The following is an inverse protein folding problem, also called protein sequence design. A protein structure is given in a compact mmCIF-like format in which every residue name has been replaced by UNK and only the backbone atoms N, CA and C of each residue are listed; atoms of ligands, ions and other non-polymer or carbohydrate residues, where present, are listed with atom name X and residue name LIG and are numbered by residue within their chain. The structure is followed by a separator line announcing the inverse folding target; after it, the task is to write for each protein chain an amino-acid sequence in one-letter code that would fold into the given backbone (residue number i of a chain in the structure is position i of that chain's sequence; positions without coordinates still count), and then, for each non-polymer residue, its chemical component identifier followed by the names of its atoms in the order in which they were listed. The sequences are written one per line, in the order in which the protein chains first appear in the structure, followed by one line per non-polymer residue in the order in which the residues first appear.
data_IF_829139094040
#
_entry.id   IF_829139094040
#
_cell.length_a   1.000
_cell.length_b   1.000
_cell.length_c   1.000
_cell.angle_alpha   90.00
_cell.angle_beta   90.00
_cell.angle_gamma   90.00
#
_symmetry.space_group_name_H-M   'P 1'
#
loop_
_entity.id
_entity.type
_entity.pdbx_description
1 polymer ?
#
# COMPACT_ATOMS: atom_id res chain seq x y z
N UNK A 1 -46.23 -104.59 18.32
CA UNK A 1 -44.80 -104.27 17.98
C UNK A 1 -44.91 -106.32 18.06
N UNK A 2 -44.12 -106.72 17.51
CA UNK A 2 -42.99 -108.42 17.75
C UNK A 2 -42.04 -108.18 18.30
N UNK A 3 -42.66 -108.70 19.68
CA UNK A 3 -40.45 -108.72 20.19
C UNK A 3 -40.40 -110.27 20.19
N UNK A 4 -39.05 -110.19 20.53
CA UNK A 4 -38.09 -111.40 20.78
C UNK A 4 -38.67 -111.28 22.57
N UNK A 5 -39.32 -112.68 23.11
CA UNK A 5 -39.94 -112.22 24.12
C UNK A 5 -39.69 -113.53 24.90
N UNK A 6 -39.10 -113.37 26.31
CA UNK A 6 -38.67 -114.43 27.09
C UNK A 6 -39.39 -114.34 28.77
N UNK A 7 -40.33 -115.29 28.99
CA UNK A 7 -41.17 -115.51 29.53
C UNK A 7 -40.49 -115.91 31.25
N UNK A 8 -40.76 -115.45 32.37
CA UNK A 8 -40.02 -115.83 33.96
C UNK A 8 -40.87 -116.17 34.55
N UNK A 9 -41.23 -116.90 34.87
CA UNK A 9 -42.24 -116.75 36.77
C UNK A 9 -41.42 -116.74 37.96
N UNK A 10 -41.19 -116.29 39.11
CA UNK A 10 -40.82 -116.53 39.82
C UNK A 10 -41.59 -116.34 41.03
N UNK A 11 -41.56 -117.14 42.27
CA UNK A 11 -42.12 -117.27 42.94
C UNK A 11 -41.80 -116.87 44.52
N UNK A 12 -42.26 -115.75 45.51
CA UNK A 12 -41.72 -114.97 46.26
C UNK A 12 -42.32 -115.94 47.67
N UNK A 13 -41.18 -116.37 48.03
CA UNK A 13 -40.81 -116.89 49.42
C UNK A 13 -39.99 -116.55 50.15
N UNK A 14 -39.56 -116.53 51.63
CA UNK A 14 -38.53 -116.44 51.97
C UNK A 14 -37.76 -117.62 52.56
N UNK A 15 -37.22 -118.50 51.83
CA UNK A 15 -36.73 -119.70 51.32
C UNK A 15 -35.62 -119.21 50.64
N UNK A 16 -34.00 -120.35 50.90
CA UNK A 16 -32.94 -119.53 50.04
C UNK A 16 -32.98 -118.91 48.92
N UNK A 17 -33.24 -118.04 48.57
CA UNK A 17 -33.18 -118.41 47.07
C UNK A 17 -32.41 -118.07 46.04
N UNK A 18 -31.75 -119.11 45.30
CA UNK A 18 -30.49 -119.41 44.92
C UNK A 18 -30.61 -118.92 43.21
N UNK A 19 -29.52 -117.99 42.74
CA UNK A 19 -29.50 -117.04 41.29
C UNK A 19 -29.56 -118.60 40.26
N UNK A 20 -30.84 -118.38 39.76
CA UNK A 20 -30.93 -119.07 38.67
C UNK A 20 -30.26 -118.22 37.48
N UNK A 21 -29.22 -119.08 37.29
CA UNK A 21 -29.28 -118.69 35.17
C UNK A 21 -30.78 -119.33 34.70
N UNK A 22 -30.84 -118.69 33.55
CA UNK A 22 -32.26 -118.61 32.54
C UNK A 22 -31.64 -118.86 31.40
N UNK A 23 -32.54 -119.82 30.69
CA UNK A 23 -31.74 -120.29 29.43
C UNK A 23 -31.82 -118.48 28.19
N UNK A 24 -32.39 -117.53 28.74
CA UNK A 24 -32.69 -116.43 27.80
C UNK A 24 -31.13 -116.11 27.31
N UNK A 25 -31.53 -115.88 25.55
CA UNK A 25 -30.39 -115.68 25.39
C UNK A 25 -30.79 -114.71 23.79
N UNK A 26 -30.36 -112.80 24.37
CA UNK A 26 -31.03 -112.39 23.39
C UNK A 26 -29.79 -111.50 22.15
N UNK A 27 -30.42 -110.65 21.10
CA UNK A 27 -28.87 -110.61 20.47
C UNK A 27 -28.69 -108.93 20.77
N UNK A 28 -27.56 -108.85 20.49
CA UNK A 28 -27.28 -107.15 19.80
C UNK A 28 -28.37 -106.59 18.84
N UNK A 29 -28.67 -106.72 17.63
CA UNK A 29 -29.42 -106.91 16.97
C UNK A 29 -30.86 -106.81 17.48
N UNK A 30 -31.50 -106.92 18.57
CA UNK A 30 -32.63 -107.11 18.83
C UNK A 30 -33.42 -105.59 19.88
N UNK A 31 -33.08 -104.43 18.83
CA UNK A 31 -33.04 -103.59 19.10
C UNK A 31 -34.45 -103.28 19.30
N UNK A 32 -34.59 -102.60 20.37
CA UNK A 32 -36.52 -102.12 20.47
C UNK A 32 -36.89 -103.55 20.44
N UNK A 33 -36.67 -104.17 20.72
CA UNK A 33 -37.30 -105.90 20.36
C UNK A 33 -37.04 -106.81 21.55
N UNK A 34 -36.16 -106.83 22.45
CA UNK A 34 -35.88 -107.50 23.17
C UNK A 34 -36.56 -107.47 24.39
N UNK A 35 -37.12 -107.91 24.68
CA UNK A 35 -38.54 -108.02 26.24
C UNK A 35 -38.19 -109.25 26.89
N UNK A 36 -38.12 -109.02 28.45
CA UNK A 36 -38.79 -109.51 29.14
C UNK A 36 -40.18 -109.90 30.32
N UNK A 37 -40.42 -110.76 30.11
CA UNK A 37 -42.00 -110.74 30.80
C UNK A 37 -41.61 -111.60 32.00
N UNK A 38 -42.19 -110.69 32.55
CA UNK A 38 -42.01 -111.47 34.62
C UNK A 38 -43.31 -111.70 35.25
N UNK A 39 -43.70 -113.11 35.33
CA UNK A 39 -44.97 -113.69 36.10
C UNK A 39 -44.58 -113.45 37.26
N UNK A 40 -45.26 -113.01 38.32
CA UNK A 40 -45.00 -113.26 39.72
C UNK A 40 -46.14 -113.58 40.64
N UNK A 41 -45.53 -115.04 41.75
CA UNK A 41 -46.54 -115.91 42.43
C UNK A 41 -46.06 -115.79 43.79
N UNK A 42 -47.36 -116.21 44.85
CA UNK A 42 -46.48 -115.84 45.98
C UNK A 42 -47.67 -117.20 46.48
N UNK A 43 -47.13 -118.57 47.38
CA UNK A 43 -47.35 -119.01 47.93
C UNK A 43 -48.40 -120.23 46.82
N UNK A 44 -47.87 -120.48 45.52
CA UNK A 44 -48.57 -121.10 44.62
C UNK A 44 -49.40 -120.13 43.92
N UNK A 45 -50.05 -118.95 44.21
CA UNK A 45 -51.16 -118.21 43.29
C UNK A 45 -50.79 -116.94 42.88
N UNK A 46 -51.02 -116.25 41.39
CA UNK A 46 -50.31 -114.99 41.65
C UNK A 46 -50.75 -113.62 42.45
N UNK A 47 -49.46 -112.50 42.24
CA UNK A 47 -49.56 -112.06 42.91
C UNK A 47 -49.99 -110.37 42.31
N UNK A 48 -51.11 -109.94 42.84
CA UNK A 48 -51.73 -108.90 42.17
C UNK A 48 -50.26 -107.38 42.14
N UNK A 49 -50.24 -106.70 41.53
CA UNK A 49 -49.10 -105.37 41.49
C UNK A 49 -50.13 -104.11 41.31
N UNK A 50 -51.43 -104.06 41.06
CA UNK A 50 -52.50 -102.44 41.11
C UNK A 50 -51.97 -101.41 41.76
N UNK A 51 -51.11 -101.47 42.54
CA UNK A 51 -51.12 -100.03 43.74
C UNK A 51 -49.19 -100.39 43.73
N UNK A 52 -48.77 -100.92 42.85
CA UNK A 52 -47.70 -100.63 42.49
C UNK A 52 -47.17 -99.66 41.90
N UNK A 53 -46.01 -98.60 41.85
CA UNK A 53 -45.96 -96.99 41.32
C UNK A 53 -45.30 -97.93 40.11
N UNK A 54 -43.82 -98.72 39.92
CA UNK A 54 -43.86 -99.37 38.93
C UNK A 54 -42.86 -100.70 39.56
N UNK A 55 -42.92 -101.68 38.78
CA UNK A 55 -41.19 -102.79 38.99
C UNK A 55 -40.22 -102.20 39.12
N UNK A 56 -39.19 -101.94 39.39
CA UNK A 56 -37.79 -101.67 39.31
C UNK A 56 -36.56 -102.87 39.04
N UNK A 57 -35.98 -102.55 37.65
CA UNK A 57 -35.17 -103.89 37.38
C UNK A 57 -33.43 -103.46 37.32
N UNK A 58 -33.12 -103.76 38.01
CA UNK A 58 -31.22 -103.87 38.38
C UNK A 58 -30.81 -104.67 37.30
N UNK A 59 -30.11 -104.38 36.73
CA UNK A 59 -29.17 -104.82 35.94
C UNK A 59 -27.68 -104.55 35.82
N UNK A 60 -26.36 -105.87 35.90
CA UNK A 60 -25.56 -105.47 35.72
C UNK A 60 -25.06 -106.36 34.41
N UNK A 61 -24.62 -105.72 33.51
CA UNK A 61 -24.07 -106.18 32.14
C UNK A 61 -22.55 -106.75 32.38
N UNK A 62 -22.20 -107.15 31.28
CA UNK A 62 -20.57 -108.28 31.44
C UNK A 62 -19.39 -107.08 31.33
N UNK A 63 -20.04 -106.44 31.01
CA UNK A 63 -18.73 -105.50 30.56
C UNK A 63 -19.03 -104.36 31.93
N UNK A 64 -19.80 -104.60 33.06
CA UNK A 64 -19.80 -103.67 34.43
C UNK A 64 -20.21 -102.73 34.09
N UNK A 65 -21.58 -102.22 33.07
CA UNK A 65 -22.46 -101.02 33.32
C UNK A 65 -23.79 -101.85 34.46
N UNK A 66 -24.01 -100.75 34.86
CA UNK A 66 -25.68 -101.05 35.71
C UNK A 66 -26.47 -99.79 35.54
N UNK A 67 -27.79 -100.65 35.00
CA UNK A 67 -28.97 -100.13 34.38
C UNK A 67 -29.72 -100.05 35.91
N UNK A 68 -30.74 -99.14 35.99
CA UNK A 68 -31.85 -99.50 37.18
C UNK A 68 -33.19 -98.15 36.67
N UNK A 69 -33.94 -99.14 35.98
CA UNK A 69 -34.91 -98.88 35.53
C UNK A 69 -36.66 -99.29 35.37
N UNK A 70 -37.39 -98.65 35.72
CA UNK A 70 -38.86 -98.89 35.42
C UNK A 70 -39.13 -100.22 34.38
N UNK A 71 -40.18 -100.78 35.38
CA UNK A 71 -40.70 -101.93 34.70
C UNK A 71 -41.72 -101.63 34.04
N UNK A 72 -42.44 -101.50 32.59
CA UNK A 72 -43.83 -101.39 32.79
C UNK A 72 -45.03 -102.69 33.18
N UNK A 73 -46.24 -102.55 33.37
CA UNK A 73 -47.28 -103.01 33.50
C UNK A 73 -48.09 -103.89 32.75
N UNK A 74 -47.99 -105.37 32.50
CA UNK A 74 -48.37 -106.01 31.27
C UNK A 74 -50.10 -106.41 32.13
N UNK A 75 -50.02 -107.11 32.76
CA UNK A 75 -51.61 -107.20 33.57
C UNK A 75 -51.02 -107.43 35.02
N UNK A 76 -52.06 -106.29 35.60
CA UNK A 76 -51.90 -105.63 37.36
C UNK A 76 -52.32 -106.69 38.09
N UNK A 77 -53.52 -107.23 37.44
CA UNK A 77 -53.77 -108.46 38.29
C UNK A 77 -53.16 -109.86 38.23
N UNK A 78 -53.07 -110.58 37.16
CA UNK A 78 -52.23 -111.57 37.17
C UNK A 78 -50.99 -111.72 37.73
N UNK A 79 -50.43 -110.77 38.23
CA UNK A 79 -48.62 -110.33 38.62
C UNK A 79 -47.90 -110.15 37.29
N UNK A 80 -48.29 -109.44 36.50
CA UNK A 80 -47.00 -109.56 34.75
C UNK A 80 -46.82 -108.43 35.22
N UNK A 81 -45.46 -108.13 35.15
CA UNK A 81 -44.40 -106.97 35.13
C UNK A 81 -43.91 -107.51 33.72
N UNK A 82 -43.48 -106.11 32.65
CA UNK A 82 -42.22 -106.75 31.45
C UNK A 82 -41.64 -105.26 31.16
N UNK A 83 -40.38 -105.49 30.66
CA UNK A 83 -39.54 -104.88 30.12
C UNK A 83 -38.62 -105.12 29.10
N UNK A 84 -38.82 -104.04 27.80
CA UNK A 84 -37.75 -104.14 27.18
C UNK A 84 -36.55 -103.06 26.79
N UNK A 85 -35.64 -104.03 26.43
CA UNK A 85 -34.22 -103.75 26.68
C UNK A 85 -34.15 -102.58 25.55
N UNK A 86 -33.54 -101.20 26.15
CA UNK A 86 -32.99 -100.14 25.23
C UNK A 86 -32.19 -100.68 24.40
N UNK A 87 -31.96 -99.44 23.11
CA UNK A 87 -30.97 -99.83 21.86
C UNK A 87 -29.71 -99.95 22.16
N UNK A 88 -29.41 -99.23 23.64
CA UNK A 88 -28.00 -99.10 24.45
C UNK A 88 -27.99 -100.04 25.00
N UNK A 89 -28.89 -100.88 25.68
CA UNK A 89 -28.81 -101.35 26.92
C UNK A 89 -28.78 -103.18 26.34
N UNK A 90 -28.82 -103.04 24.90
CA UNK A 90 -29.19 -104.11 24.07
C UNK A 90 -27.94 -104.74 23.54
N UNK A 91 -26.89 -103.41 23.30
CA UNK A 91 -25.19 -103.52 23.30
C UNK A 91 -24.05 -104.01 23.85
N UNK A 92 -24.50 -103.94 25.32
CA UNK A 92 -23.38 -104.91 26.31
C UNK A 92 -23.60 -106.53 26.40
N UNK A 93 -23.08 -106.43 25.02
CA UNK A 93 -23.11 -108.53 25.00
C UNK A 93 -22.21 -108.80 26.10
N UNK A 94 -22.56 -109.79 26.44
CA UNK A 94 -22.37 -111.18 27.44
C UNK A 94 -23.25 -111.59 28.40
N UNK A 95 -23.29 -112.44 29.77
CA UNK A 95 -24.00 -112.15 30.58
C UNK A 95 -24.25 -111.07 31.36
N UNK A 96 -25.31 -110.51 31.49
CA UNK A 96 -26.12 -109.76 32.33
C UNK A 96 -26.54 -110.36 33.71
N UNK A 97 -26.37 -109.78 34.78
CA UNK A 97 -27.05 -110.15 36.51
C UNK A 97 -27.93 -108.91 36.63
N UNK A 98 -29.45 -109.92 36.66
CA UNK A 98 -30.13 -108.80 37.18
C UNK A 98 -31.25 -109.31 38.54
N UNK A 99 -31.93 -108.22 38.79
CA UNK A 99 -32.31 -108.47 40.19
C UNK A 99 -33.71 -107.54 39.82
N UNK A 100 -34.81 -108.13 40.03
CA UNK A 100 -36.30 -107.38 40.02
C UNK A 100 -36.77 -107.07 41.74
N UNK A 101 -37.30 -106.13 41.29
CA UNK A 101 -38.10 -105.73 42.65
C UNK A 101 -39.75 -104.97 42.31
N UNK A 102 -40.05 -105.11 43.66
CA UNK A 102 -41.63 -104.66 43.32
C UNK A 102 -42.25 -103.52 44.70
N UNK A 103 -42.35 -102.75 44.32
CA UNK A 103 -42.32 -101.49 45.15
C UNK A 103 -43.47 -100.56 44.85
N UNK A 104 -44.33 -100.49 45.76
CA UNK A 104 -45.81 -100.08 46.22
C UNK A 104 -46.23 -98.53 46.70
N UNK A 105 -47.50 -97.95 46.26
CA UNK A 105 -47.48 -96.46 46.82
C UNK A 105 -47.08 -96.11 48.21
N UNK A 106 -47.94 -97.50 49.01
CA UNK A 106 -47.72 -97.29 50.40
C UNK A 106 -46.40 -96.56 50.91
N UNK A 107 -45.26 -97.17 50.09
CA UNK A 107 -43.78 -97.13 50.45
C UNK A 107 -43.02 -98.57 50.51
N UNK A 108 -43.65 -99.49 50.66
CA UNK A 108 -43.69 -101.07 50.90
C UNK A 108 -42.33 -101.48 49.51
N UNK A 109 -41.56 -102.25 49.89
CA UNK A 109 -41.13 -102.91 48.77
C UNK A 109 -40.45 -104.41 48.82
N UNK A 110 -40.60 -105.23 47.60
CA UNK A 110 -40.32 -106.86 47.69
C UNK A 110 -39.02 -106.87 47.14
N UNK A 111 -38.05 -107.51 47.24
CA UNK A 111 -37.07 -108.70 45.83
C UNK A 111 -37.80 -109.68 46.31
N UNK A 112 -38.17 -109.44 44.04
CA UNK A 112 -38.45 -111.18 43.87
C UNK A 112 -37.34 -111.90 43.65
N UNK A 113 -36.70 -111.64 43.10
CA UNK A 113 -35.51 -112.61 42.50
C UNK A 113 -34.49 -112.21 42.02
N UNK A 114 -33.13 -112.90 41.87
CA UNK A 114 -32.09 -113.08 41.38
C UNK A 114 -31.93 -113.62 40.07
N UNK A 115 -31.43 -113.27 38.86
CA UNK A 115 -31.31 -113.93 37.77
C UNK A 115 -30.13 -113.70 37.00
N UNK A 116 -30.00 -114.63 35.36
CA UNK A 116 -29.19 -114.15 34.79
C UNK A 116 -29.21 -114.85 33.45
N UNK A 117 -29.21 -113.69 32.11
CA UNK A 117 -29.33 -113.95 30.62
C UNK A 117 -28.56 -113.71 30.03
N UNK A 118 -27.94 -113.98 29.01
CA UNK A 118 -27.19 -113.53 28.35
C UNK A 118 -27.53 -113.02 26.79
N UNK A 119 -26.44 -111.93 26.12
CA UNK A 119 -26.83 -111.21 24.89
C UNK A 119 -25.39 -111.44 24.07
N UNK A 120 -25.69 -111.90 23.08
CA UNK A 120 -24.92 -112.29 22.02
C UNK A 120 -24.20 -111.38 21.05
N UNK A 121 -22.94 -111.06 20.85
CA UNK A 121 -22.31 -110.41 20.25
C UNK A 121 -22.92 -110.39 18.65
N UNK A 122 -23.40 -109.88 17.87
CA UNK A 122 -23.79 -109.44 16.39
C UNK A 122 -22.38 -109.56 15.48
N UNK A 123 -22.24 -109.99 14.28
CA UNK A 123 -21.42 -109.96 13.74
C UNK A 123 -20.92 -108.36 13.23
N UNK A 124 -22.04 -107.73 13.01
CA UNK A 124 -21.75 -106.00 12.62
C UNK A 124 -21.13 -105.47 13.46
N UNK A 125 -21.50 -105.95 14.85
CA UNK A 125 -20.80 -104.63 16.26
C UNK A 125 -19.36 -105.43 16.67
N UNK A 126 -18.53 -106.19 15.97
CA UNK A 126 -17.78 -106.88 16.27
C UNK A 126 -16.24 -105.82 16.59
N UNK A 127 -16.14 -104.52 16.17
CA UNK A 127 -15.09 -103.49 16.22
C UNK A 127 -15.66 -102.82 17.08
N UNK A 128 -16.66 -102.59 18.17
CA UNK A 128 -16.71 -101.41 18.74
C UNK A 128 -17.18 -102.10 20.20
N UNK A 129 -16.32 -101.46 21.47
CA UNK A 129 -15.99 -101.64 22.46
C UNK A 129 -17.31 -100.65 23.62
N UNK A 130 -18.38 -101.42 23.85
CA UNK A 130 -19.20 -100.82 25.12
C UNK A 130 -18.41 -100.20 26.30
N UNK A 131 -18.91 -98.70 27.05
CA UNK A 131 -17.84 -98.48 28.30
C UNK A 131 -18.78 -98.38 29.19
N UNK A 132 -18.49 -98.80 30.16
CA UNK A 132 -18.97 -99.47 31.61
C UNK A 132 -19.69 -98.01 32.30
N UNK A 133 -20.93 -97.78 32.12
CA UNK A 133 -21.88 -96.29 32.85
C UNK A 133 -23.07 -97.14 33.24
N UNK A 134 -23.19 -96.24 34.37
CA UNK A 134 -23.90 -96.63 35.51
C UNK A 134 -25.37 -95.58 35.14
N UNK A 135 -26.38 -95.87 34.63
CA UNK A 135 -27.56 -95.71 34.55
C UNK A 135 -28.43 -95.97 35.14
N UNK A 136 -29.46 -94.49 35.82
CA UNK A 136 -30.56 -94.26 36.60
C UNK A 136 -31.59 -93.49 35.88
N UNK A 137 -32.82 -94.60 35.56
CA UNK A 137 -33.78 -93.25 34.95
C UNK A 137 -34.11 -92.64 35.40
N UNK A 138 -34.76 -92.48 36.69
CA UNK A 138 -35.54 -91.57 37.40
C UNK A 138 -34.47 -90.03 37.33
N UNK A 139 -33.47 -90.45 37.64
CA UNK A 139 -32.11 -89.08 37.78
C UNK A 139 -31.92 -88.01 36.37
N UNK A 140 -32.15 -89.24 34.94
CA UNK A 140 -32.00 -88.47 33.83
C UNK A 140 -33.42 -87.71 33.58
N UNK A 141 -34.22 -88.20 34.11
CA UNK A 141 -35.85 -87.26 33.56
C UNK A 141 -36.00 -85.85 34.14
N UNK A 142 -35.11 -86.37 35.96
CA UNK A 142 -35.17 -84.82 36.51
C UNK A 142 -34.25 -83.83 35.85
N UNK A 143 -33.05 -84.41 35.57
CA UNK A 143 -32.14 -83.59 34.40
C UNK A 143 -32.36 -83.00 33.76
N UNK A 144 -33.20 -83.66 32.94
CA UNK A 144 -34.12 -83.22 31.54
C UNK A 144 -34.92 -81.59 31.79
N UNK A 145 -35.58 -81.81 32.76
CA UNK A 145 -37.00 -80.97 33.15
C UNK A 145 -36.20 -79.91 33.73
N UNK A 146 -35.11 -80.12 34.68
CA UNK A 146 -33.84 -78.59 34.99
C UNK A 146 -33.11 -78.18 33.95
N UNK A 147 -32.66 -78.98 33.23
CA UNK A 147 -32.28 -78.41 31.77
C UNK A 147 -33.03 -77.41 31.47
N UNK A 148 -34.26 -77.95 30.45
CA UNK A 148 -35.64 -77.09 30.26
C UNK A 148 -35.90 -75.89 31.01
N UNK A 149 -35.88 -76.13 31.80
CA UNK A 149 -36.13 -75.28 33.37
C UNK A 149 -34.91 -74.02 32.85
N UNK A 150 -33.69 -74.50 32.90
CA UNK A 150 -32.70 -73.46 32.94
C UNK A 150 -31.96 -73.23 31.50
N UNK A 151 -33.21 -73.18 30.18
CA UNK A 151 -32.96 -72.76 28.97
C UNK A 151 -34.33 -71.83 28.84
N UNK A 152 -35.56 -71.82 29.47
CA UNK A 152 -35.92 -70.71 29.83
C UNK A 152 -35.85 -69.97 30.80
N UNK A 153 -35.05 -69.62 31.65
CA UNK A 153 -34.96 -68.81 32.55
C UNK A 153 -33.87 -68.08 31.73
N UNK A 154 -32.59 -69.06 30.92
CA UNK A 154 -31.84 -68.38 30.45
C UNK A 154 -32.27 -67.42 28.65
N UNK A 155 -32.78 -67.57 28.45
CA UNK A 155 -34.24 -66.96 27.17
C UNK A 155 -34.62 -65.48 28.12
N UNK A 156 -34.99 -65.67 29.15
CA UNK A 156 -35.75 -64.51 29.67
C UNK A 156 -34.32 -63.64 30.42
N UNK A 157 -33.21 -63.99 31.00
CA UNK A 157 -32.31 -63.09 31.13
C UNK A 157 -31.77 -62.55 29.43
N UNK A 158 -31.67 -63.28 28.97
CA UNK A 158 -30.91 -62.48 27.63
C UNK A 158 -32.28 -61.31 27.13
N UNK A 159 -33.11 -61.74 27.13
CA UNK A 159 -34.20 -60.87 26.61
C UNK A 159 -34.33 -59.22 27.65
N UNK A 160 -33.99 -59.27 29.00
CA UNK A 160 -33.80 -58.74 30.06
C UNK A 160 -32.60 -57.90 29.77
N UNK A 161 -31.07 -58.68 29.45
CA UNK A 161 -29.82 -57.58 29.13
C UNK A 161 -30.05 -57.08 27.97
N UNK A 162 -30.85 -57.61 26.85
CA UNK A 162 -31.33 -56.75 25.56
C UNK A 162 -32.03 -55.27 25.52
N UNK A 163 -32.68 -55.05 27.07
CA UNK A 163 -33.68 -54.26 27.08
C UNK A 163 -32.47 -53.05 28.07
N UNK A 164 -31.87 -53.82 28.68
CA UNK A 164 -30.48 -52.85 29.45
C UNK A 164 -29.62 -52.75 28.66
N UNK A 165 -29.05 -52.48 27.88
CA UNK A 165 -28.75 -52.31 26.69
C UNK A 165 -29.08 -50.77 25.84
N UNK A 166 -30.69 -51.23 25.76
CA UNK A 166 -31.30 -49.88 25.39
C UNK A 166 -31.52 -48.69 26.18
N UNK A 167 -31.10 -49.03 27.52
CA UNK A 167 -30.97 -47.66 28.68
C UNK A 167 -29.52 -47.05 28.49
N UNK A 168 -28.36 -48.11 27.89
CA UNK A 168 -27.04 -47.67 27.80
C UNK A 168 -26.80 -46.39 26.51
N UNK A 169 -28.38 -46.98 25.63
CA UNK A 169 -28.21 -45.66 24.39
C UNK A 169 -28.63 -43.90 24.76
N UNK A 170 -29.57 -44.59 26.34
CA UNK A 170 -29.81 -43.33 26.39
C UNK A 170 -29.20 -42.29 26.89
N UNK A 171 -29.06 -40.87 25.96
CA UNK A 171 -28.46 -39.87 26.13
C UNK A 171 -28.41 -39.41 27.82
N UNK A 172 -27.05 -39.11 28.49
CA UNK A 172 -26.40 -39.15 29.46
C UNK A 172 -25.94 -37.86 30.03
N UNK A 173 -26.52 -37.53 31.34
CA UNK A 173 -25.98 -35.97 31.58
C UNK A 173 -24.60 -35.51 31.50
N UNK A 174 -23.46 -36.61 31.16
CA UNK A 174 -22.26 -36.50 30.71
C UNK A 174 -22.22 -36.36 29.49
N UNK A 175 -22.90 -36.99 28.28
CA UNK A 175 -22.65 -36.89 26.79
C UNK A 175 -23.78 -35.34 26.58
N UNK A 176 -24.62 -35.49 27.23
CA UNK A 176 -25.21 -33.94 26.77
C UNK A 176 -24.49 -33.17 27.53
N UNK A 177 -23.67 -32.58 28.49
CA UNK A 177 -22.59 -31.70 28.52
C UNK A 177 -21.12 -31.56 27.91
N UNK A 178 -20.63 -33.01 27.15
CA UNK A 178 -19.94 -33.18 26.20
C UNK A 178 -20.40 -32.28 24.89
N UNK A 179 -21.62 -32.57 24.89
CA UNK A 179 -22.29 -31.82 23.53
C UNK A 179 -22.07 -30.47 23.48
N UNK A 180 -22.68 -30.22 24.75
CA UNK A 180 -22.90 -28.35 24.82
C UNK A 180 -21.21 -27.44 25.38
N UNK A 181 -20.37 -28.56 25.90
CA UNK A 181 -19.04 -27.87 25.66
C UNK A 181 -18.66 -27.97 24.60
N UNK A 182 -18.67 -28.87 23.33
CA UNK A 182 -18.47 -28.71 22.00
C UNK A 182 -19.33 -27.73 21.13
N UNK A 183 -20.46 -27.37 21.71
CA UNK A 183 -21.00 -26.17 21.16
C UNK A 183 -20.62 -24.98 21.25
N UNK A 184 -20.42 -24.89 22.84
CA UNK A 184 -19.54 -23.33 23.55
C UNK A 184 -18.00 -23.58 22.93
N UNK A 185 -17.54 -24.46 22.78
CA UNK A 185 -15.79 -24.99 22.06
C UNK A 185 -15.91 -24.20 20.58
N UNK A 186 -16.72 -24.58 19.96
CA UNK A 186 -17.25 -24.31 18.28
C UNK A 186 -17.60 -22.58 18.82
N UNK A 187 -18.50 -22.33 19.30
CA UNK A 187 -18.56 -20.85 19.54
C UNK A 187 -17.72 -19.95 20.02
N UNK A 188 -17.03 -20.39 20.80
CA UNK A 188 -15.80 -19.51 21.45
C UNK A 188 -14.83 -19.66 20.32
N UNK A 189 -14.57 -20.48 19.33
CA UNK A 189 -13.33 -20.47 18.27
C UNK A 189 -14.19 -19.82 17.26
N UNK A 190 -15.25 -19.55 16.78
CA UNK A 190 -15.87 -18.71 16.31
C UNK A 190 -16.00 -17.19 16.55
N UNK A 191 -16.00 -16.55 17.76
CA UNK A 191 -15.99 -15.52 18.36
C UNK A 191 -14.70 -15.04 18.63
N UNK A 192 -14.13 -16.17 18.53
CA UNK A 192 -12.40 -15.86 18.77
C UNK A 192 -11.77 -15.20 17.59
N UNK A 193 -12.15 -16.12 16.31
CA UNK A 193 -12.17 -15.91 15.35
C UNK A 193 -12.82 -14.40 14.55
N UNK A 194 -13.68 -13.65 15.07
CA UNK A 194 -13.78 -12.78 14.80
C UNK A 194 -13.56 -11.67 15.42
N UNK A 195 -13.12 -11.87 16.83
CA UNK A 195 -12.21 -11.03 17.71
C UNK A 195 -10.79 -10.39 17.06
N UNK A 196 -10.77 -11.12 16.54
CA UNK A 196 -8.53 -11.08 15.94
C UNK A 196 -8.67 -10.26 14.66
N UNK A 197 -10.44 -10.58 14.56
CA UNK A 197 -10.40 -9.54 12.94
C UNK A 197 -10.26 -8.01 13.25
N UNK A 198 -8.85 -7.29 12.31
CA UNK A 198 -8.51 -6.34 12.76
C UNK A 198 -8.22 -5.11 10.91
N UNK A 199 -9.40 -5.75 9.98
CA UNK A 199 -9.36 -5.26 8.82
C UNK A 199 -9.42 -3.57 8.87
N UNK A 200 -9.60 -3.29 7.24
CA UNK A 200 -10.77 -2.51 6.94
C UNK A 200 -11.88 -3.12 5.83
N UNK A 201 -12.22 -3.75 6.74
CA UNK A 201 -13.67 -3.82 7.79
C UNK A 201 -13.31 -3.73 9.20
N UNK A 202 -12.10 -3.19 9.74
CA UNK A 202 -12.20 -3.00 11.45
C UNK A 202 -11.29 -2.23 12.16
N UNK A 203 -11.25 -0.86 11.34
CA UNK A 203 -10.93 0.18 12.04
C UNK A 203 -9.08 0.46 12.46
N UNK A 204 -9.01 -0.08 10.93
CA UNK A 204 -6.93 0.05 11.11
C UNK A 204 -6.90 1.26 10.97
N UNK A 205 -6.19 1.97 11.77
CA UNK A 205 -5.50 3.60 11.86
C UNK A 205 -4.45 3.95 11.10
N UNK A 206 -5.00 5.03 10.48
CA UNK A 206 -3.74 5.99 9.82
C UNK A 206 -2.17 5.28 9.90
N UNK A 207 -2.24 5.66 11.82
CA UNK A 207 -0.84 5.22 12.06
C UNK A 207 -0.55 3.73 11.61
N UNK A 208 -1.31 3.05 12.30
CA UNK A 208 -1.21 1.11 11.47
C UNK A 208 -1.20 1.04 10.33
N UNK A 209 -1.33 1.90 9.27
CA UNK A 209 -0.83 1.63 7.86
C UNK A 209 0.16 3.01 7.50
N UNK A 210 1.23 3.42 8.40
CA UNK A 210 2.57 4.83 8.02
C UNK A 210 1.87 5.52 7.89
N UNK A 211 0.74 6.23 7.18
CA UNK A 211 0.08 6.93 6.84
C UNK A 211 -0.53 8.10 7.74
N UNK A 212 0.14 8.22 8.94
CA UNK A 212 0.03 8.92 10.32
C UNK A 212 0.25 10.45 9.99
N UNK A 213 1.12 10.70 9.02
CA UNK A 213 1.50 11.99 8.61
C UNK A 213 0.90 12.71 7.51
N UNK A 214 -0.06 12.17 6.92
CA UNK A 214 -1.07 12.14 5.57
C UNK A 214 -2.77 12.40 6.22
N UNK A 215 -2.51 13.99 5.84
CA UNK A 215 -3.73 14.27 6.04
C UNK A 215 -5.50 13.77 5.49
N UNK A 216 -6.18 13.69 5.56
CA UNK A 216 -7.61 13.00 5.39
C UNK A 216 -8.39 14.61 4.19
N UNK A 217 -7.48 14.67 3.04
CA UNK A 217 -8.07 15.87 2.63
C UNK A 217 -7.96 15.61 0.78
N UNK A 218 -8.55 16.13 0.15
CA UNK A 218 -8.72 15.43 -1.67
C UNK A 218 -7.14 15.88 -1.71
N UNK A 219 -6.36 14.67 -2.12
CA UNK A 219 -5.24 14.53 -2.72
C UNK A 219 -5.61 15.01 -4.11
N UNK A 220 -4.33 15.36 -4.70
CA UNK A 220 -4.16 15.17 -6.50
C UNK A 220 -3.61 13.67 -7.02
N UNK A 221 -4.62 13.39 -8.20
CA UNK A 221 -3.44 12.17 -8.45
C UNK A 221 -2.22 12.26 -9.00
N UNK A 222 -1.14 11.10 -8.51
CA UNK A 222 -0.22 11.15 -8.94
C UNK A 222 0.04 11.82 -10.46
N UNK A 223 -0.32 11.46 -11.50
CA UNK A 223 -0.62 11.87 -13.01
C UNK A 223 -0.41 13.16 -12.83
N UNK A 224 -1.73 14.01 -12.46
CA UNK A 224 -2.06 15.58 -11.96
C UNK A 224 -0.42 16.12 -11.51
N UNK A 225 -0.32 15.61 -10.16
CA UNK A 225 0.60 15.84 -9.80
C UNK A 225 2.05 15.77 -10.66
N UNK A 226 2.31 15.01 -11.24
CA UNK A 226 3.65 15.08 -12.23
C UNK A 226 3.45 16.06 -13.14
N UNK A 227 2.35 15.83 -13.78
CA UNK A 227 1.83 17.03 -14.75
C UNK A 227 2.33 18.52 -13.98
N UNK A 228 1.65 18.79 -12.93
CA UNK A 228 1.83 20.20 -11.89
C UNK A 228 3.35 20.12 -11.70
N UNK A 229 4.23 19.44 -11.71
CA UNK A 229 5.52 19.13 -11.60
C UNK A 229 6.30 19.48 -12.81
N UNK A 230 5.95 19.36 -13.71
CA UNK A 230 6.35 19.42 -14.98
C UNK A 230 6.28 21.13 -15.64
N UNK A 231 5.31 21.61 -14.92
CA UNK A 231 4.42 22.56 -15.81
C UNK A 231 5.35 24.03 -15.31
N UNK A 232 6.97 24.32 -16.36
CA UNK A 232 7.68 25.24 -16.58
C UNK A 232 6.59 26.17 -17.09
N UNK A 233 5.37 26.46 -17.10
CA UNK A 233 5.06 28.06 -17.67
C UNK A 233 4.37 28.40 -16.09
N UNK A 234 4.36 27.47 -15.01
CA UNK A 234 3.57 27.99 -13.62
C UNK A 234 4.75 28.17 -13.04
N UNK A 235 5.96 27.44 -13.10
CA UNK A 235 6.75 27.52 -12.21
C UNK A 235 7.67 28.28 -12.62
N UNK A 236 8.78 29.10 -12.15
CA UNK A 236 10.06 30.05 -12.70
C UNK A 236 11.35 29.25 -12.03
N UNK A 237 11.89 28.64 -13.08
CA UNK A 237 13.38 28.01 -12.86
C UNK A 237 14.30 28.58 -12.25
N UNK A 238 15.26 27.25 -11.28
CA UNK A 238 16.47 28.36 -10.92
C UNK A 238 17.07 28.99 -11.39
N UNK A 239 17.55 28.88 -12.78
CA UNK A 239 17.95 29.87 -13.45
C UNK A 239 17.44 30.95 -13.58
N UNK A 240 16.02 30.97 -14.25
CA UNK A 240 14.96 32.39 -14.23
C UNK A 240 14.96 33.42 -12.76
N UNK A 241 15.00 32.54 -11.72
CA UNK A 241 15.47 32.75 -10.49
C UNK A 241 16.29 33.86 -10.04
N UNK A 242 17.52 32.72 -10.83
CA UNK A 242 18.90 33.70 -10.36
C UNK A 242 19.22 34.52 -11.15
N UNK A 243 18.98 34.59 -12.81
CA UNK A 243 18.67 35.88 -14.21
C UNK A 243 18.11 36.97 -13.19
N UNK A 244 16.72 36.77 -12.70
CA UNK A 244 16.08 37.82 -11.93
C UNK A 244 16.67 38.56 -10.71
N UNK A 245 17.19 38.08 -9.74
CA UNK A 245 17.99 38.03 -8.42
C UNK A 245 19.33 38.61 -9.10
N UNK A 246 19.70 38.58 -9.82
CA UNK A 246 21.27 38.86 -10.49
C UNK A 246 21.07 40.41 -11.30
N UNK A 247 19.66 40.60 -12.15
CA UNK A 247 19.27 41.96 -13.30
C UNK A 247 19.12 43.09 -12.00
N UNK A 248 19.57 44.21 -12.62
CA UNK A 248 19.40 45.23 -12.48
C UNK A 248 17.84 45.70 -12.90
N UNK A 249 16.48 45.29 -12.42
CA UNK A 249 15.57 45.49 -12.83
C UNK A 249 14.48 47.35 -12.75
N UNK A 250 15.74 48.22 -13.27
CA UNK A 250 15.18 49.52 -12.95
C UNK A 250 15.07 49.81 -14.19
N UNK A 251 13.16 50.42 -15.03
CA UNK A 251 13.04 51.54 -15.66
C UNK A 251 14.18 52.74 -16.02
N UNK A 252 14.52 52.13 -17.52
CA UNK A 252 15.14 53.13 -17.99
C UNK A 252 14.37 54.71 -18.78
N UNK A 253 13.34 53.31 -18.96
CA UNK A 253 12.26 53.90 -19.82
C UNK A 253 11.33 53.89 -19.62
N UNK A 254 9.65 53.94 -20.51
CA UNK A 254 8.39 53.55 -20.33
C UNK A 254 8.54 52.22 -21.01
N UNK A 255 7.23 51.26 -20.74
CA UNK A 255 6.69 49.99 -21.58
C UNK A 255 6.72 50.34 -22.86
N UNK A 256 6.67 51.15 -23.84
CA UNK A 256 6.91 51.29 -24.88
C UNK A 256 8.14 51.43 -25.35
N UNK A 257 9.00 51.71 -24.55
CA UNK A 257 10.52 52.30 -25.27
C UNK A 257 10.64 53.83 -25.15
N UNK A 258 9.79 54.33 -25.02
CA UNK A 258 9.68 55.94 -25.49
C UNK A 258 10.42 56.54 -23.82
N UNK A 259 10.86 57.32 -23.36
CA UNK A 259 10.74 58.47 -22.24
C UNK A 259 10.19 57.94 -21.09
N UNK A 260 10.96 57.93 -20.01
CA UNK A 260 10.40 57.78 -18.61
C UNK A 260 9.66 58.69 -18.06
N UNK A 261 10.39 59.86 -18.55
CA UNK A 261 10.03 61.10 -17.59
C UNK A 261 9.37 62.24 -18.35
N UNK A 262 7.89 62.34 -18.44
CA UNK A 262 7.60 63.58 -19.29
C UNK A 262 7.97 64.98 -18.49
N UNK A 263 7.83 66.07 -19.08
CA UNK A 263 7.94 67.49 -18.98
C UNK A 263 7.46 68.16 -19.97
N UNK A 264 6.07 68.62 -19.09
CA UNK A 264 5.30 69.56 -20.07
C UNK A 264 5.47 71.10 -20.18
N UNK A 265 4.48 71.46 -20.92
CA UNK A 265 4.54 72.87 -21.18
C UNK A 265 4.29 73.59 -19.14
N UNK A 266 3.80 73.41 -18.47
CA UNK A 266 3.70 73.73 -17.41
C UNK A 266 4.14 73.27 -16.43
N UNK A 267 5.05 72.63 -16.70
CA UNK A 267 6.13 71.43 -15.58
C UNK A 267 7.60 72.63 -15.12
N UNK A 268 8.10 72.26 -13.99
CA UNK A 268 9.60 72.46 -13.51
C UNK A 268 10.18 71.27 -14.40
N UNK A 269 11.28 71.77 -14.94
CA UNK A 269 12.64 70.87 -15.94
C UNK A 269 13.43 70.11 -14.00
N UNK A 270 13.62 70.56 -13.41
CA UNK A 270 14.97 70.47 -12.39
C UNK A 270 13.73 69.77 -11.34
N UNK A 271 12.31 70.29 -11.21
CA UNK A 271 11.48 69.43 -9.96
C UNK A 271 11.01 68.36 -10.75
N UNK A 272 10.66 68.28 -11.86
CA UNK A 272 10.52 66.61 -12.75
C UNK A 272 11.75 65.76 -12.36
N UNK A 273 12.88 66.30 -13.00
CA UNK A 273 14.12 65.35 -12.70
C UNK A 273 14.52 64.91 -11.36
N UNK A 274 14.41 65.68 -10.21
CA UNK A 274 14.60 65.09 -9.18
C UNK A 274 13.31 64.51 -7.99
N UNK A 275 12.75 64.78 -8.62
CA UNK A 275 10.86 63.77 -8.39
C UNK A 275 11.31 62.05 -8.73
N UNK A 276 12.33 62.35 -9.89
CA UNK A 276 12.44 60.96 -9.92
C UNK A 276 13.03 59.74 -8.82
N UNK A 277 13.94 60.67 -8.02
CA UNK A 277 15.00 60.12 -7.02
C UNK A 277 16.29 59.74 -7.40
N UNK A 278 16.68 58.70 -7.29
CA UNK A 278 18.01 58.15 -7.08
C UNK A 278 17.46 57.05 -8.11
N UNK A 279 17.99 57.29 -9.75
CA UNK A 279 18.28 55.90 -10.53
C UNK A 279 18.73 56.72 -11.93
N UNK A 280 19.27 56.18 -13.41
CA UNK A 280 19.13 56.20 -14.26
C UNK A 280 18.16 55.90 -15.11
N UNK A 281 17.58 57.24 -15.89
CA UNK A 281 16.39 57.38 -16.52
C UNK A 281 16.54 57.96 -17.83
N UNK A 282 15.17 58.07 -18.62
CA UNK A 282 15.27 58.59 -19.90
C UNK A 282 14.44 59.91 -19.76
N UNK A 283 14.27 61.53 -20.39
CA UNK A 283 13.38 62.33 -20.36
C UNK A 283 13.06 62.36 -21.78
N UNK A 284 11.63 63.20 -21.80
CA UNK A 284 11.39 64.65 -22.76
C UNK A 284 10.76 65.63 -22.51
N UNK A 285 11.76 66.93 -22.77
CA UNK A 285 10.68 68.42 -22.02
C UNK A 285 10.33 68.45 -23.26
N UNK A 286 9.39 69.77 -23.19
CA UNK A 286 9.24 70.55 -24.21
C UNK A 286 9.99 71.90 -23.83
N UNK A 287 10.30 72.52 -24.77
CA UNK A 287 10.94 73.65 -25.19
C UNK A 287 10.34 74.89 -23.62
N UNK A 288 9.02 74.96 -23.30
CA UNK A 288 8.55 75.84 -22.70
C UNK A 288 8.42 75.76 -21.13
N UNK A 289 8.87 74.43 -20.95
CA UNK A 289 9.07 74.05 -19.38
C UNK A 289 10.28 74.91 -18.46
N UNK A 290 9.46 75.49 -17.00
CA UNK A 290 10.29 76.48 -16.70
C UNK A 290 11.85 75.38 -16.45
N UNK A 291 12.99 76.73 -16.36
CA UNK A 291 14.15 75.78 -16.45
C UNK A 291 15.04 74.83 -16.85
N UNK A 292 14.09 74.86 -18.66
CA UNK A 292 14.63 73.60 -20.01
C UNK A 292 15.76 74.22 -20.26
N UNK A 293 16.31 73.02 -21.19
CA UNK A 293 17.76 73.45 -21.23
C UNK A 293 17.79 74.30 -22.69
N UNK A 294 17.05 74.31 -23.43
CA UNK A 294 16.44 75.15 -24.65
C UNK A 294 15.30 75.34 -25.01
N UNK A 295 14.58 76.75 -25.68
CA UNK A 295 13.41 77.27 -26.48
C UNK A 295 12.76 76.09 -27.74
N UNK A 296 13.59 74.73 -27.29
CA UNK A 296 13.54 73.72 -28.54
C UNK A 296 13.09 72.62 -27.29
N UNK A 297 12.21 71.64 -27.92
CA UNK A 297 12.18 70.24 -27.55
C UNK A 297 12.99 69.48 -27.06
N UNK A 298 13.51 68.97 -25.70
CA UNK A 298 14.59 68.05 -25.56
C UNK A 298 14.30 66.74 -25.02
N UNK A 299 15.26 65.80 -25.69
CA UNK A 299 15.45 64.44 -25.37
C UNK A 299 16.49 64.24 -24.01
N UNK A 300 16.63 63.36 -23.52
CA UNK A 300 17.90 62.99 -23.00
C UNK A 300 18.26 61.70 -21.77
N UNK A 301 19.14 61.77 -21.34
CA UNK A 301 18.96 61.07 -20.06
C UNK A 301 19.68 61.66 -18.68
N UNK A 302 19.49 61.24 -17.67
CA UNK A 302 19.63 61.61 -16.08
C UNK A 302 20.18 60.52 -15.38
N UNK A 303 21.09 60.60 -14.75
CA UNK A 303 21.64 60.00 -13.39
C UNK A 303 22.05 60.67 -12.35
N UNK A 304 20.66 60.33 -11.15
CA UNK A 304 20.49 60.78 -10.17
C UNK A 304 21.75 59.44 -9.07
N UNK A 305 22.34 59.71 -8.40
CA UNK A 305 23.08 58.99 -7.46
C UNK A 305 22.85 58.94 -5.53
N UNK A 306 22.31 60.31 -5.22
CA UNK A 306 21.67 60.24 -4.11
C UNK A 306 20.11 60.87 -4.02
N UNK A 307 19.71 61.02 -2.71
CA UNK A 307 18.56 61.48 -2.54
C UNK A 307 18.05 62.56 -0.98
N UNK A 308 17.71 63.22 -1.04
CA UNK A 308 17.03 63.47 0.56
C UNK A 308 16.20 62.59 1.28
N UNK A 309 15.73 63.33 2.27
CA UNK A 309 14.70 62.66 3.75
C UNK A 309 13.34 62.47 2.56
N UNK A 310 13.20 63.31 1.53
CA UNK A 310 11.58 62.83 0.82
C UNK A 310 11.57 62.24 -0.50
N UNK A 311 12.85 61.27 -0.42
CA UNK A 311 13.42 60.62 -1.92
C UNK A 311 13.83 61.56 -3.24
N UNK A 312 13.62 62.77 -2.92
CA UNK A 312 14.30 63.78 -3.97
C UNK A 312 15.34 63.42 -4.24
N UNK A 313 15.91 63.49 -5.77
CA UNK A 313 17.39 63.35 -6.03
C UNK A 313 17.91 64.45 -5.72
N UNK A 314 19.18 64.39 -5.21
CA UNK A 314 20.19 65.87 -4.82
C UNK A 314 21.54 65.81 -5.46
N UNK A 315 21.99 64.41 -6.25
CA UNK A 315 23.25 64.01 -6.62
C UNK A 315 23.25 63.79 -7.74
N UNK A 316 23.64 64.19 -9.00
CA UNK A 316 23.63 64.02 -10.30
C UNK A 316 23.51 64.89 -11.31
N UNK A 317 23.78 64.23 -13.01
CA UNK A 317 24.00 65.01 -14.11
C UNK A 317 22.69 64.71 -14.86
N UNK A 318 22.51 65.46 -15.60
CA UNK A 318 21.38 65.16 -16.89
C UNK A 318 22.25 65.66 -18.10
N UNK A 319 21.96 65.22 -19.52
CA UNK A 319 22.69 65.02 -20.77
C UNK A 319 20.87 65.16 -21.41
N UNK A 320 20.93 66.67 -22.36
CA UNK A 320 20.02 67.24 -22.99
C UNK A 320 20.22 66.93 -24.06
N UNK A 321 19.20 66.97 -25.34
CA UNK A 321 19.40 67.11 -26.76
C UNK A 321 18.37 67.46 -27.65
N UNK A 322 18.34 68.76 -28.16
CA UNK A 322 17.17 69.77 -28.88
C UNK A 322 17.01 68.76 -30.51
N UNK A 323 15.71 68.82 -30.64
CA UNK A 323 15.48 69.00 -32.33
C UNK A 323 17.00 69.71 -33.43
N UNK A 324 17.44 70.34 -33.05
CA UNK A 324 17.93 71.17 -33.81
C UNK A 324 20.10 70.54 -33.61
N UNK A 325 19.72 69.75 -32.78
CA UNK A 325 20.94 68.28 -32.44
C UNK A 325 21.88 69.37 -31.37
N UNK A 326 21.38 70.35 -30.68
CA UNK A 326 22.38 70.98 -29.82
C UNK A 326 22.23 70.15 -28.71
N UNK A 327 22.94 69.94 -28.10
CA UNK A 327 23.85 69.30 -27.07
C UNK A 327 23.78 69.54 -25.46
N UNK A 328 23.09 69.71 -24.18
CA UNK A 328 23.68 70.38 -23.29
C UNK A 328 23.82 69.69 -21.99
N UNK A 329 24.42 70.12 -21.10
CA UNK A 329 24.78 69.33 -20.01
C UNK A 329 24.25 70.36 -18.76
N UNK A 330 23.88 69.80 -17.40
CA UNK A 330 23.79 70.09 -16.51
C UNK A 330 24.08 69.17 -15.07
N UNK A 331 24.23 69.79 -13.87
CA UNK A 331 24.98 69.46 -13.25
C UNK A 331 24.24 69.04 -11.79
N UNK A 332 23.87 68.65 -11.12
CA UNK A 332 23.21 68.78 -9.73
C UNK A 332 23.87 68.80 -8.29
N UNK A 333 24.55 69.46 -7.57
CA UNK A 333 25.14 68.64 -6.49
C UNK A 333 24.52 69.19 -5.13
N UNK A 334 24.50 68.83 -3.85
CA UNK A 334 23.65 68.79 -3.10
C UNK A 334 24.42 69.94 -2.15
N UNK A 335 25.06 70.33 -2.21
CA UNK A 335 26.16 71.64 -1.10
C UNK A 335 25.24 72.91 -2.13
N UNK A 336 25.28 73.05 -3.44
CA UNK A 336 26.01 74.00 -4.56
C UNK A 336 24.08 74.00 -5.37
N UNK A 337 23.57 73.18 -4.98
CA UNK A 337 22.26 73.21 -6.41
C UNK A 337 22.26 73.05 -8.05
N UNK A 338 21.89 73.14 -8.74
CA UNK A 338 21.73 73.31 -9.85
C UNK A 338 23.08 74.20 -10.66
N UNK A 339 24.16 73.38 -11.14
CA UNK A 339 25.18 74.10 -11.79
C UNK A 339 24.92 75.22 -13.21
N UNK A 340 23.89 74.76 -13.66
CA UNK A 340 23.09 75.84 -14.67
C UNK A 340 23.02 75.21 -16.21
N UNK A 341 22.59 75.16 -16.98
CA UNK A 341 23.08 74.26 -18.40
C UNK A 341 23.55 75.51 -19.29
N UNK A 342 24.79 74.33 -19.65
CA UNK A 342 26.16 74.26 -20.36
C UNK A 342 25.57 73.45 -21.67
N UNK A 343 25.92 74.57 -22.75
CA UNK A 343 25.46 73.93 -24.42
C UNK A 343 26.88 73.50 -24.93
N UNK A 344 27.43 72.38 -24.96
CA UNK A 344 27.82 71.81 -26.06
C UNK A 344 28.30 72.17 -27.20
N UNK A 345 29.59 72.73 -27.43
CA UNK A 345 29.71 73.13 -29.14
C UNK A 345 30.89 72.17 -29.87
N UNK A 346 30.32 72.61 -30.70
CA UNK A 346 30.78 71.46 -31.98
C UNK A 346 31.81 72.04 -33.01
N UNK A 347 32.14 71.40 -33.95
CA UNK A 347 33.18 71.86 -34.79
C UNK A 347 32.49 72.84 -35.89
N UNK A 348 31.07 72.88 -35.75
CA UNK A 348 30.22 73.83 -36.85
C UNK A 348 29.73 75.25 -36.02
N UNK A 349 29.84 74.67 -34.73
CA UNK A 349 30.06 75.73 -33.84
C UNK A 349 30.92 76.58 -34.30
N UNK A 350 32.23 76.66 -33.78
CA UNK A 350 33.17 77.24 -33.81
C UNK A 350 33.61 77.81 -34.96
N UNK A 351 33.21 76.97 -36.43
CA UNK A 351 33.59 77.35 -37.88
C UNK A 351 33.05 78.99 -37.92
N UNK A 352 34.26 79.77 -37.98
CA UNK A 352 33.98 81.09 -38.50
C UNK A 352 33.40 81.37 -39.69
N UNK A 353 31.87 82.50 -39.72
CA UNK A 353 30.98 82.60 -40.79
C UNK A 353 31.53 83.64 -41.50
N UNK A 354 32.22 83.81 -42.69
CA UNK A 354 33.14 84.82 -42.86
C UNK A 354 31.99 86.17 -43.92
N UNK A 355 32.35 87.47 -43.50
CA UNK A 355 31.70 88.25 -43.70
C UNK A 355 32.45 89.51 -44.33
N UNK A 356 32.50 89.96 -45.29
CA UNK A 356 33.64 91.06 -46.22
C UNK A 356 33.38 92.37 -44.94
N UNK A 357 34.40 92.80 -44.88
CA UNK A 357 34.44 93.91 -43.77
C UNK A 357 34.15 95.39 -45.34
N UNK A 358 33.23 96.40 -44.33
CA UNK A 358 33.24 97.38 -45.04
C UNK A 358 34.39 98.25 -45.36
N UNK A 359 34.89 98.92 -45.72
CA UNK A 359 36.10 99.79 -45.80
C UNK A 359 35.41 101.03 -45.94
N UNK A 360 36.02 101.95 -45.55
CA UNK A 360 35.88 103.67 -45.04
C UNK A 360 36.77 104.64 -45.38
N UNK A 361 37.14 105.86 -45.12
CA UNK A 361 38.19 106.63 -45.41
C UNK A 361 39.15 106.46 -46.06
N UNK A 362 39.05 105.90 -47.51
CA UNK A 362 39.55 105.73 -48.39
C UNK A 362 40.26 104.44 -49.01
N UNK A 363 40.27 103.85 -47.84
CA UNK A 363 40.85 102.13 -48.11
C UNK A 363 39.85 101.47 -48.64
N UNK A 364 40.40 100.49 -49.66
CA UNK A 364 40.21 100.12 -50.59
C UNK A 364 40.23 98.62 -50.48
N UNK A 365 39.12 97.68 -51.11
CA UNK A 365 39.04 95.96 -50.83
C UNK A 365 40.07 95.69 -52.08
N UNK A 366 40.75 94.94 -51.81
CA UNK A 366 41.55 93.72 -52.46
C UNK A 366 41.01 93.08 -53.20
N UNK A 367 40.82 92.77 -54.83
CA UNK A 367 40.10 91.99 -55.48
C UNK A 367 40.19 90.58 -55.49
N UNK A 368 41.59 89.91 -54.93
CA UNK A 368 41.45 88.79 -55.20
C UNK A 368 41.56 88.19 -53.40
N UNK A 369 41.52 88.88 -52.71
CA UNK A 369 41.54 88.87 -51.12
C UNK A 369 40.95 89.89 -50.37
N UNK A 370 39.85 89.82 -50.47
CA UNK A 370 38.78 90.77 -49.81
C UNK A 370 38.94 90.21 -48.40
N UNK A 371 39.27 91.75 -47.82
CA UNK A 371 39.45 92.05 -46.01
C UNK A 371 38.12 91.54 -45.40
N UNK A 372 37.96 90.20 -44.59
CA UNK A 372 37.12 89.56 -43.97
C UNK A 372 36.84 89.36 -42.86
N UNK A 373 35.86 89.85 -42.28
CA UNK A 373 35.86 89.45 -40.64
C UNK A 373 34.72 88.03 -40.08
N UNK A 374 35.19 87.43 -39.15
CA UNK A 374 34.34 86.68 -38.31
C UNK A 374 33.77 87.41 -37.05
N UNK A 375 32.93 86.60 -35.95
CA UNK A 375 32.99 86.81 -34.95
C UNK A 375 32.34 85.43 -34.08
N UNK A 376 33.22 84.72 -33.53
CA UNK A 376 33.05 83.63 -32.90
C UNK A 376 33.71 83.12 -31.43
N UNK A 377 33.34 82.73 -30.32
CA UNK A 377 34.07 82.67 -29.41
C UNK A 377 34.49 83.88 -28.81
N UNK A 378 33.86 84.87 -28.97
CA UNK A 378 34.23 86.10 -28.24
C UNK A 378 35.68 86.49 -29.30
N UNK A 379 35.82 86.38 -30.14
CA UNK A 379 36.92 86.71 -30.82
C UNK A 379 36.24 87.21 -32.07
N UNK A 380 37.00 88.78 -32.65
CA UNK A 380 37.14 88.99 -34.07
C UNK A 380 38.05 88.47 -35.05
N UNK A 381 37.66 88.00 -35.58
CA UNK A 381 38.49 87.16 -36.95
C UNK A 381 38.50 88.06 -38.15
N UNK A 382 39.93 88.65 -38.30
CA UNK A 382 40.46 89.13 -39.06
C UNK A 382 41.03 88.21 -40.17
N UNK A 383 40.95 88.84 -41.93
CA UNK A 383 41.74 87.24 -42.42
C UNK A 383 41.64 88.71 -43.68
N UNK A 384 42.90 88.50 -44.94
CA UNK A 384 42.66 88.60 -46.24
C UNK A 384 43.55 90.21 -46.29
N UNK A 385 43.18 91.08 -47.40
CA UNK A 385 44.00 92.29 -47.30
C UNK A 385 43.03 93.24 -47.71
N UNK A 386 43.74 94.50 -48.00
CA UNK A 386 42.74 96.06 -48.24
C UNK A 386 44.43 96.65 -49.06
N UNK A 387 43.60 97.85 -50.08
CA UNK A 387 45.08 98.14 -50.87
C UNK A 387 44.68 99.70 -50.59
N UNK A 388 45.50 100.51 -50.46
CA UNK A 388 45.99 101.66 -50.07
C UNK A 388 45.59 102.44 -48.75
N UNK A 389 46.76 102.66 -48.01
CA UNK A 389 46.71 102.53 -46.84
C UNK A 389 46.16 104.49 -46.37
N UNK A 390 45.68 104.92 -45.65
CA UNK A 390 45.12 106.31 -45.65
C UNK A 390 46.08 107.08 -44.64
N UNK A 391 45.90 108.05 -44.21
CA UNK A 391 46.90 108.48 -43.45
C UNK A 391 46.71 108.00 -41.90
N UNK A 392 48.32 107.94 -41.01
CA UNK A 392 48.29 107.65 -40.00
C UNK A 392 47.10 108.33 -39.09
N UNK A 393 46.70 107.36 -38.35
CA UNK A 393 45.19 108.12 -37.23
C UNK A 393 43.75 107.97 -37.57
N UNK A 394 43.67 107.62 -38.65
CA UNK A 394 42.71 106.91 -39.55
C UNK A 394 41.99 106.00 -39.29
N UNK A 395 40.85 105.66 -39.11
CA UNK A 395 39.63 104.20 -39.11
C UNK A 395 39.52 104.01 -40.28
N UNK A 396 39.82 102.62 -40.68
CA UNK A 396 39.94 101.91 -41.93
C UNK A 396 38.36 101.13 -42.10
N UNK A 397 37.73 100.69 -40.69
CA UNK A 397 36.40 100.06 -41.18
C UNK A 397 35.97 100.28 -39.34
N UNK A 398 34.70 99.76 -39.14
CA UNK A 398 33.96 99.83 -37.98
C UNK A 398 33.12 98.68 -37.74
N UNK A 399 33.68 97.78 -36.37
CA UNK A 399 33.36 97.07 -35.74
C UNK A 399 31.88 96.88 -34.94
N UNK A 400 30.85 96.02 -35.50
CA UNK A 400 30.08 96.09 -34.48
C UNK A 400 30.08 95.40 -32.69
N UNK A 401 30.89 94.36 -33.19
CA UNK A 401 31.88 93.67 -31.93
C UNK A 401 33.05 94.21 -31.36
N UNK A 402 32.69 94.91 -30.03
CA UNK A 402 33.94 95.54 -29.38
C UNK A 402 34.67 95.19 -28.46
N UNK A 403 35.97 95.42 -28.39
CA UNK A 403 36.93 94.90 -27.74
C UNK A 403 36.40 95.48 -25.83
N UNK A 404 36.71 94.90 -24.96
CA UNK A 404 36.90 95.76 -23.75
C UNK A 404 37.94 97.03 -23.24
N UNK A 405 38.60 96.72 -23.93
CA UNK A 405 39.80 97.40 -24.01
C UNK A 405 40.64 97.88 -25.62
N UNK A 406 41.67 99.29 -25.88
CA UNK A 406 42.00 99.14 -26.70
C UNK A 406 43.46 98.17 -27.07
N UNK A 407 43.12 97.52 -28.87
CA UNK A 407 44.19 96.10 -28.88
C UNK A 407 44.92 96.58 -30.03
N UNK A 408 46.19 96.96 -29.56
CA UNK A 408 47.08 97.48 -30.75
C UNK A 408 47.88 96.06 -31.43
N UNK A 409 47.90 96.23 -32.50
CA UNK A 409 48.53 94.63 -33.37
C UNK A 409 49.36 94.89 -34.36
N UNK A 410 50.00 94.61 -35.04
CA UNK A 410 50.74 94.43 -36.31
C UNK A 410 50.34 93.55 -37.08
N UNK A 411 50.69 93.55 -38.41
CA UNK A 411 50.25 93.31 -39.93
C UNK A 411 51.21 93.40 -41.39
N UNK A 412 51.52 92.53 -41.67
CA UNK A 412 52.71 92.60 -42.78
C UNK A 412 52.51 93.73 -44.08
N UNK A 413 53.12 94.43 -44.42
CA UNK A 413 52.67 94.87 -45.47
C UNK A 413 52.87 94.00 -47.04
N UNK A 414 52.81 94.33 -47.99
CA UNK A 414 53.16 93.41 -48.83
C UNK A 414 53.40 94.31 -50.20
N UNK A 415 54.17 93.78 -51.51
CA UNK A 415 54.84 94.47 -51.82
C UNK A 415 56.53 94.79 -51.82
N UNK A 416 56.66 95.20 -50.39
CA UNK A 416 57.56 95.25 -49.96
C UNK A 416 57.81 95.03 -48.09
N UNK A 417 58.99 94.73 -47.84
CA UNK A 417 58.97 94.18 -46.69
C UNK A 417 58.64 94.82 -45.57
N UNK A 418 57.82 94.49 -44.56
CA UNK A 418 57.39 95.49 -43.42
C UNK A 418 56.57 95.30 -42.97
N UNK A 419 56.05 95.99 -41.50
CA UNK A 419 54.85 95.85 -41.11
C UNK A 419 54.01 97.28 -40.88
N UNK A 420 52.85 97.04 -40.96
CA UNK A 420 51.68 97.79 -40.39
C UNK A 420 51.18 97.93 -39.24
N UNK A 421 51.47 98.86 -38.01
CA UNK A 421 50.40 98.74 -36.81
C UNK A 421 49.07 99.40 -37.12
N UNK A 422 47.92 98.42 -36.26
CA UNK A 422 46.94 98.80 -35.97
C UNK A 422 46.15 99.07 -35.32
N UNK A 423 45.06 99.86 -34.75
CA UNK A 423 44.74 99.48 -33.13
C UNK A 423 43.01 99.63 -33.60
N UNK A 424 42.34 98.18 -32.85
CA UNK A 424 40.88 98.08 -32.61
C UNK A 424 40.67 98.73 -31.21
N UNK A 425 39.92 100.06 -31.45
CA UNK A 425 38.84 100.45 -30.16
C UNK A 425 38.39 99.76 -29.42
N UNK A 426 37.96 100.60 -28.00
CA UNK A 426 37.05 100.40 -27.17
C UNK A 426 35.76 100.87 -28.25
N UNK A 427 35.77 101.18 -29.30
CA UNK A 427 34.17 101.96 -29.85
C UNK A 427 34.03 101.08 -31.06
N UNK A 428 35.11 100.19 -31.43
CA UNK A 428 34.57 99.01 -32.66
C UNK A 428 35.55 99.66 -33.65
N UNK A 429 36.50 100.81 -33.50
CA UNK A 429 37.04 101.16 -35.16
C UNK A 429 38.34 100.61 -34.88
N UNK A 430 38.66 99.80 -36.47
CA UNK A 430 39.84 99.55 -36.61
C UNK A 430 41.00 101.08 -37.49
N UNK A 431 41.52 101.26 -36.31
CA UNK A 431 42.52 102.41 -36.78
C UNK A 431 43.78 102.06 -37.92
N UNK A 432 44.37 102.88 -38.29
CA UNK A 432 45.58 102.90 -39.17
C UNK A 432 46.59 103.33 -38.57
N UNK A 433 47.78 102.98 -37.37
CA UNK A 433 48.62 103.87 -37.09
C UNK A 433 50.01 103.79 -37.54
N UNK A 434 50.02 103.76 -38.96
CA UNK A 434 51.11 104.15 -39.56
C UNK A 434 51.82 102.20 -40.12
N UNK A 435 53.17 102.30 -40.51
CA UNK A 435 54.42 101.16 -40.97
C UNK A 435 55.27 101.56 -41.44
N UNK A 436 55.89 100.85 -41.18
CA UNK A 436 57.62 100.21 -41.59
C UNK A 436 57.63 99.55 -42.34
N UNK A 437 58.17 99.52 -43.94
CA UNK A 437 59.19 99.13 -44.69
C UNK A 437 60.19 99.65 -45.49
N UNK A 438 60.70 98.19 -45.70
CA UNK A 438 62.05 99.06 -46.63
C UNK A 438 62.18 99.88 -48.03
N UNK A 439 61.11 100.08 -48.70
CA UNK A 439 60.49 101.02 -49.37
C UNK A 439 58.97 100.84 -48.80
N UNK A 440 58.98 102.28 -48.24
CA UNK A 440 56.95 102.89 -48.17
C UNK A 440 56.18 102.96 -49.36
N UNK A 441 56.87 103.43 -50.14
CA UNK A 441 56.71 103.43 -51.73
C UNK A 441 55.65 102.06 -52.47
N UNK A 442 56.55 100.68 -52.40
CA UNK A 442 56.43 99.49 -52.85
C UNK A 442 55.42 98.97 -51.83
N UNK A 443 54.39 99.50 -50.99
CA UNK A 443 53.46 99.20 -50.33
C UNK A 443 52.06 99.31 -50.66
N UNK A 444 51.24 97.73 -51.89
CA UNK A 444 50.29 97.92 -52.26
C UNK A 444 49.75 97.40 -51.76
N UNK A 445 49.77 96.53 -50.42
CA UNK A 445 48.24 96.12 -49.36
C UNK A 445 49.13 95.21 -48.11
N UNK A 446 48.24 95.59 -47.40
CA UNK A 446 48.19 94.86 -45.86
C UNK A 446 47.79 93.71 -45.80
N UNK A 447 48.23 92.61 -45.09
CA UNK A 447 47.71 91.24 -45.39
C UNK A 447 47.22 90.90 -43.54
N UNK A 448 46.11 90.14 -43.40
CA UNK A 448 45.45 89.96 -42.48
C UNK A 448 45.18 88.63 -42.12
N UNK A 449 45.63 88.22 -40.82
CA UNK A 449 45.30 86.66 -40.56
C UNK A 449 45.73 86.66 -39.38
N UNK A 450 44.35 87.17 -38.68
CA UNK A 450 44.96 87.22 -36.59
C UNK A 450 43.01 87.19 -36.16
N UNK A 451 43.09 86.78 -35.03
CA UNK A 451 42.22 86.25 -34.22
C UNK A 451 42.12 87.30 -33.22
N UNK A 452 41.32 88.70 -32.76
CA UNK A 452 41.26 89.75 -31.81
C UNK A 452 40.15 89.31 -30.30
N UNK A 453 40.95 88.87 -29.57
CA UNK A 453 39.58 88.78 -28.49
C UNK A 453 39.25 89.86 -27.91
N UNK A 454 37.74 89.92 -27.05
CA UNK A 454 36.87 90.99 -27.16
C UNK A 454 36.35 91.24 -26.06
N UNK A 455 37.03 90.09 -24.82
CA UNK A 455 37.42 89.95 -23.45
C UNK A 455 38.27 91.06 -22.48
#
# INVERSE_FOLDING_TARGET
MIYNDAEQSFEITASTKRKITTGIQFSTQDIGTAKITFRLTKDGEPLPISNATHGKLFMRMADGSEFYVNTEVGDAFEGVLFYVLTDDQIRHSGTVMAELYVSYDNGQSLSVHKFSFEIDKALVDASIAPLAEYYIEDFEDLKADINKTTDEINQTLNEIKAKFNEFENIETKAGAQEKANAAEANAKAYTDLHTIKTDNPHKVTKAQVGLANVDNVKQAAKTDFDTHVADNIRHITADERTKWNGSQLVKITNDVGSFLVSIGDTDDFYTKITQSGRRFGTFYSTGKAANAPSTNSTRGFFHMTATDSNGLGTFGYVIAVDYQNNMFTNYLNTDSGWHGWRRVLTSSDLSPTWNNVTLINGATQDTSRPFKFSVSNNVLWLRGSFGTLPTTGTSVAKFTNKPTQLVDFVVPTIGSYGTARFSLTTDGDLRYDGMVANDSASVSRVSFNIGIPLW
#
